data_IF_144553454075
#
_entry.id   IF_144553454075
#
_cell.length_a   1.000
_cell.length_b   1.000
_cell.length_c   1.000
_cell.angle_alpha   90.00
_cell.angle_beta   90.00
_cell.angle_gamma   90.00
#
_symmetry.space_group_name_H-M   'P 1'
#
loop_
_entity.id
_entity.type
_entity.pdbx_description
1 polymer ?
#
# COMPACT_ATOMS: atom_id res chain seq x y z
N UNK A 1 -2.68 -17.17 2.43
CA UNK A 1 -3.48 -17.88 1.37
C UNK A 1 -4.67 -18.85 0.98
N UNK A 2 -5.17 -19.60 0.73
CA UNK A 2 -6.15 -20.11 0.66
C UNK A 2 -6.58 -20.68 1.60
N UNK A 3 -5.76 -21.52 2.57
CA UNK A 3 -5.90 -22.07 4.00
C UNK A 3 -6.67 -21.25 4.63
N UNK A 4 -6.48 -19.94 4.71
CA UNK A 4 -6.98 -18.64 5.86
C UNK A 4 -8.31 -18.39 5.62
N UNK A 5 -8.72 -18.15 4.03
CA UNK A 5 -10.07 -17.95 3.23
C UNK A 5 -10.84 -18.98 3.86
N UNK A 6 -10.74 -20.33 4.33
CA UNK A 6 -11.73 -21.67 4.87
C UNK A 6 -12.07 -21.49 6.38
N UNK A 7 -11.54 -20.59 6.95
CA UNK A 7 -11.49 -20.43 8.55
C UNK A 7 -12.82 -19.74 8.53
N UNK A 8 -13.35 -19.70 9.52
CA UNK A 8 -15.25 -19.09 9.63
C UNK A 8 -14.68 -18.26 10.75
N UNK A 9 -13.53 -17.98 11.28
CA UNK A 9 -12.89 -17.23 12.18
C UNK A 9 -12.09 -15.63 11.81
N UNK A 10 -11.84 -15.96 10.57
CA UNK A 10 -11.48 -14.67 9.82
C UNK A 10 -12.61 -13.63 9.19
N UNK A 11 -12.21 -12.63 10.38
CA UNK A 11 -12.91 -11.66 10.19
C UNK A 11 -12.76 -10.50 8.87
N UNK A 12 -11.49 -10.43 8.59
CA UNK A 12 -11.13 -9.81 7.63
C UNK A 12 -9.17 -9.95 7.70
N UNK A 13 -8.65 -9.26 6.21
CA UNK A 13 -7.46 -9.44 6.33
C UNK A 13 -6.74 -7.71 5.67
N UNK A 14 -5.85 -7.54 6.64
CA UNK A 14 -4.96 -6.31 5.73
C UNK A 14 -3.43 -6.87 5.41
N UNK A 15 -2.83 -6.34 4.88
CA UNK A 15 -1.31 -6.23 4.68
C UNK A 15 -0.58 -4.73 5.64
N UNK A 16 0.61 -4.99 5.60
CA UNK A 16 1.28 -4.25 6.63
C UNK A 16 2.66 -4.24 6.38
N UNK A 17 2.97 -2.75 5.64
CA UNK A 17 4.10 -2.48 5.11
C UNK A 17 4.94 -3.76 3.70
N UNK A 18 3.67 -4.09 2.71
CA UNK A 18 4.45 -5.33 2.09
C UNK A 18 5.65 -4.94 1.10
N UNK A 19 6.21 -3.92 1.10
CA UNK A 19 7.45 -3.30 0.78
C UNK A 19 8.34 -4.18 1.12
N UNK A 20 8.72 -4.40 2.53
CA UNK A 20 9.80 -5.05 3.28
C UNK A 20 9.44 -6.80 3.28
N UNK A 21 8.51 -7.10 2.73
CA UNK A 21 8.06 -8.57 2.57
C UNK A 21 8.28 -9.20 0.76
N UNK A 22 8.33 -8.01 0.13
CA UNK A 22 8.40 -8.66 -1.46
C UNK A 22 10.62 -8.85 -1.90
N UNK A 23 9.88 -10.16 -2.52
CA UNK A 23 11.62 -11.37 -2.46
C UNK A 23 11.88 -11.14 -4.09
N UNK A 24 11.09 -10.21 -4.49
CA UNK A 24 11.76 -10.02 -6.29
C UNK A 24 12.50 -9.27 -6.21
N UNK A 25 13.08 -9.00 -8.13
CA UNK A 25 13.79 -8.39 -8.21
C UNK A 25 13.57 -6.62 -7.82
N UNK A 26 14.04 -5.54 -7.18
CA UNK A 26 13.71 -4.96 -6.79
C UNK A 26 13.29 -3.14 -7.25
N UNK A 27 12.34 -3.11 -8.05
CA UNK A 27 11.99 -2.52 -8.74
C UNK A 27 10.89 -1.82 -8.71
N UNK A 28 9.99 -0.81 -9.29
CA UNK A 28 8.93 -0.09 -8.52
C UNK A 28 8.09 -0.74 -9.41
N UNK A 29 8.43 -1.30 -10.63
CA UNK A 29 7.61 -2.36 -11.48
C UNK A 29 7.29 -3.54 -10.54
N UNK A 30 8.28 -4.02 -10.58
CA UNK A 30 8.40 -5.66 -10.29
C UNK A 30 7.13 -5.81 -8.56
N UNK A 31 7.57 -4.77 -7.85
CA UNK A 31 6.59 -4.75 -6.58
C UNK A 31 5.23 -4.34 -7.01
N UNK A 32 4.88 -3.20 -7.60
CA UNK A 32 3.45 -2.60 -8.51
C UNK A 32 2.60 -4.24 -8.94
N UNK A 33 3.25 -4.97 -9.98
CA UNK A 33 2.67 -5.94 -10.48
C UNK A 33 2.81 -7.11 -9.41
N UNK A 34 3.37 -7.64 -8.43
CA UNK A 34 3.55 -8.68 -7.08
C UNK A 34 1.99 -8.18 -6.66
N UNK A 35 2.29 -6.87 -6.26
CA UNK A 35 1.04 -6.31 -5.06
C UNK A 35 -0.40 -6.36 -6.07
N UNK A 36 -0.61 -5.63 -7.13
CA UNK A 36 -1.47 -5.94 -7.95
C UNK A 36 -2.10 -7.35 -7.68
N UNK A 37 -1.55 -8.30 -7.94
CA UNK A 37 -2.07 -9.73 -7.93
C UNK A 37 -2.27 -9.94 -6.85
N UNK A 38 -1.25 -9.89 -5.57
CA UNK A 38 -1.67 -10.28 -4.35
C UNK A 38 -2.80 -9.42 -3.92
N UNK A 39 -3.07 -8.30 -4.18
CA UNK A 39 -4.64 -7.68 -3.58
C UNK A 39 -5.71 -8.42 -4.61
N UNK A 40 -5.49 -8.61 -5.32
CA UNK A 40 -6.60 -9.46 -6.26
C UNK A 40 -6.79 -10.87 -6.04
N UNK A 41 -6.12 -11.33 -5.69
CA UNK A 41 -6.01 -12.84 -4.90
C UNK A 41 -6.89 -12.81 -3.40
N UNK A 42 -6.52 -11.57 -2.83
CA UNK A 42 -7.77 -11.62 -1.64
C UNK A 42 -8.56 -11.02 -1.52
N UNK A 43 -8.72 -10.04 -2.66
CA UNK A 43 -10.27 -9.98 -2.95
C UNK A 43 -10.91 -10.98 -3.36
N UNK A 44 -10.42 -11.87 -4.28
CA UNK A 44 -11.18 -12.78 -4.50
C UNK A 44 -11.48 -14.13 -3.51
N UNK A 45 -11.08 -13.72 -2.24
CA UNK A 45 -11.32 -14.89 -1.07
C UNK A 45 -12.93 -14.36 -0.62
N UNK A 46 -13.54 -13.57 -0.90
CA UNK A 46 -15.22 -12.96 -0.13
C UNK A 46 -14.64 -12.40 1.26
N UNK A 47 -13.52 -12.36 2.02
CA UNK A 47 -13.44 -12.08 3.19
C UNK A 47 -12.95 -10.34 3.18
N UNK A 48 -13.59 -9.58 3.94
CA UNK A 48 -13.12 -8.64 3.70
C UNK A 48 -11.52 -8.02 3.68
N UNK A 49 -10.98 -7.53 2.54
CA UNK A 49 -9.83 -7.69 2.70
C UNK A 49 -9.46 -5.73 2.99
N UNK A 50 -8.61 -5.14 3.99
CA UNK A 50 -8.23 -4.00 3.89
C UNK A 50 -6.98 -3.63 3.22
N UNK A 51 -6.57 -2.74 1.97
CA UNK A 51 -5.74 -2.74 0.73
C UNK A 51 -4.70 -1.77 1.75
N UNK A 52 -3.56 -1.94 1.49
CA UNK A 52 -2.30 -1.21 2.06
C UNK A 52 -1.93 -0.16 1.03
N UNK A 53 -1.98 0.93 1.41
CA UNK A 53 -1.23 2.13 0.76
C UNK A 53 -0.12 2.43 1.09
N UNK A 54 0.68 3.24 0.06
CA UNK A 54 1.70 4.13 1.20
C UNK A 54 2.41 5.07 0.09
N UNK A 55 2.89 6.58 0.49
CA UNK A 55 3.67 7.36 -0.59
C UNK A 55 4.89 6.67 -0.94
N UNK A 56 5.67 5.76 -0.54
CA UNK A 56 6.64 4.59 -0.40
C UNK A 56 7.60 3.81 0.38
N UNK A 57 8.56 3.79 -0.21
CA UNK A 57 9.42 2.61 1.23
C UNK A 57 11.34 3.07 0.94
N UNK A 58 11.53 3.91 2.28
CA UNK A 58 12.85 4.46 1.59
C UNK A 58 13.24 4.06 3.39
N UNK A 59 14.24 3.27 3.47
CA UNK A 59 14.46 2.65 4.57
C UNK A 59 16.30 3.21 5.15
N UNK A 60 16.95 3.50 3.84
CA UNK A 60 18.21 3.59 3.97
C UNK A 60 18.50 4.54 5.26
N UNK A 61 17.87 5.55 5.95
CA UNK A 61 18.40 6.09 7.22
C UNK A 61 18.97 4.90 8.34
N UNK A 62 17.80 4.17 8.34
CA UNK A 62 18.31 2.42 9.31
C UNK A 62 19.30 1.42 8.82
N UNK A 63 18.89 1.52 7.45
CA UNK A 63 19.01 0.29 6.99
C UNK A 63 19.84 0.53 5.36
N UNK A 64 21.40 1.19 5.53
CA UNK A 64 21.63 1.37 4.32
C UNK A 64 21.67 1.00 2.96
N UNK A 65 21.17 -0.46 3.09
CA UNK A 65 21.55 -1.18 2.33
C UNK A 65 19.78 -1.74 1.34
N UNK A 66 18.92 -1.31 2.03
CA UNK A 66 17.43 -1.18 1.37
C UNK A 66 17.34 -0.60 0.59
N UNK A 67 16.26 -1.33 -0.09
CA UNK A 67 15.87 -0.59 -1.54
C UNK A 67 15.00 0.20 -1.51
N UNK A 68 14.37 1.23 -2.13
CA UNK A 68 13.67 1.74 -1.65
C UNK A 68 12.77 1.93 -2.89
N UNK A 69 11.49 2.03 -2.87
CA UNK A 69 10.36 2.06 -3.38
C UNK A 69 9.14 3.50 -3.82
N UNK A 70 8.63 3.50 -5.02
CA UNK A 70 7.55 4.68 -4.64
C UNK A 70 8.68 6.37 -4.51
N UNK A 71 7.82 7.19 -4.26
CA UNK A 71 7.94 8.42 -3.76
C UNK A 71 7.61 9.30 -5.26
N UNK A 72 7.17 8.60 -6.02
CA UNK A 72 6.98 9.01 -7.46
C UNK A 72 5.08 8.94 -7.78
N UNK A 73 5.16 10.48 -8.83
CA UNK A 73 3.28 10.17 -9.35
C UNK A 73 3.13 9.15 -10.04
N UNK A 74 3.86 8.34 -10.48
CA UNK A 74 3.58 6.91 -11.55
C UNK A 74 3.18 5.81 -10.59
N UNK A 75 4.24 5.83 -9.30
CA UNK A 75 3.57 5.29 -7.97
C UNK A 75 2.41 5.28 -7.56
N UNK A 76 2.19 6.46 -6.92
CA UNK A 76 0.43 6.97 -7.01
C UNK A 76 -0.65 6.57 -7.52
N UNK A 77 -0.48 6.97 -8.68
CA UNK A 77 -1.39 6.74 -9.94
C UNK A 77 -1.36 5.37 -10.17
N UNK A 78 -0.70 4.06 -10.05
CA UNK A 78 -0.59 2.09 -9.85
C UNK A 78 -1.35 2.27 -8.83
N UNK A 79 -1.07 2.99 -7.33
CA UNK A 79 -2.00 2.29 -5.74
C UNK A 79 -3.27 3.02 -6.09
N UNK A 80 -3.21 4.31 -6.61
CA UNK A 80 -4.71 4.58 -6.76
C UNK A 80 -5.51 4.06 -7.38
N UNK A 81 -5.01 3.19 -8.51
CA UNK A 81 -6.05 2.51 -9.32
C UNK A 81 -6.01 1.04 -8.83
N UNK A 82 -5.47 0.54 -8.43
CA UNK A 82 -5.38 -0.43 -7.11
C UNK A 82 -6.71 -0.54 -6.27
N UNK A 83 -6.99 0.99 -5.63
CA UNK A 83 -7.61 1.36 -4.52
C UNK A 83 -9.01 1.23 -5.29
N UNK A 84 -9.38 1.81 -6.68
CA UNK A 84 -10.67 1.51 -7.10
C UNK A 84 -11.14 0.16 -7.33
N UNK A 85 -9.63 -0.40 -8.01
CA UNK A 85 -10.41 -2.39 -7.74
C UNK A 85 -10.51 -3.02 -7.19
N UNK A 86 -9.66 -2.95 -5.79
CA UNK A 86 -9.63 -3.48 -4.59
C UNK A 86 -9.44 -2.99 -3.46
N UNK A 87 -9.86 -1.84 -3.02
CA UNK A 87 -10.28 -1.43 -1.97
C UNK A 87 -11.89 -1.46 -1.64
N UNK A 88 -12.53 -1.83 -1.73
CA UNK A 88 -14.19 -1.60 -1.47
C UNK A 88 -14.02 -1.99 -0.12
N UNK A 89 -13.27 -3.02 1.05
CA UNK A 89 -13.56 -2.97 2.27
C UNK A 89 -12.87 -1.97 3.08
N UNK A 90 -12.40 -1.32 2.61
CA UNK A 90 -11.26 0.01 3.31
C UNK A 90 -9.71 0.27 2.85
N UNK A 91 -8.77 1.12 3.48
CA UNK A 91 -7.46 0.81 3.65
C UNK A 91 -6.96 1.37 4.55
N UNK A 92 -5.91 0.40 4.54
CA UNK A 92 -4.53 0.84 5.46
C UNK A 92 -3.49 1.34 4.72
N UNK A 93 -3.51 2.44 5.80
CA UNK A 93 -2.44 3.53 5.57
C UNK A 93 -1.21 3.47 6.40
N UNK A 94 0.19 3.09 5.10
CA UNK A 94 1.34 3.02 6.30
C UNK A 94 2.42 4.18 5.59
N UNK A 95 2.67 5.31 5.92
CA UNK A 95 2.11 5.40 7.95
C UNK A 95 1.63 7.26 7.75
N UNK A 96 0.95 7.57 8.63
CA UNK A 96 1.04 9.06 8.68
C UNK A 96 2.48 10.02 8.87
N UNK A 97 3.52 9.38 9.73
CA UNK A 97 4.54 9.74 10.35
C UNK A 97 5.92 9.10 9.96
N UNK A 98 5.70 8.08 9.65
CA UNK A 98 7.21 7.47 9.02
C UNK A 98 8.48 7.27 8.22
N UNK A 99 8.59 8.47 8.76
CA UNK A 99 9.81 9.50 8.04
C UNK A 99 10.72 8.56 8.23
N UNK A 100 11.39 7.71 9.03
CA UNK A 100 12.82 7.19 8.67
C UNK A 100 12.55 6.41 7.80
N UNK A 101 11.82 5.37 6.82
CA UNK A 101 11.19 4.76 6.02
C UNK A 101 10.54 5.29 5.31
N UNK A 102 10.55 6.89 4.90
CA UNK A 102 9.85 7.60 3.66
C UNK A 102 8.71 7.36 3.92
N UNK A 103 8.03 6.98 4.34
CA UNK A 103 6.30 6.33 4.37
C UNK A 103 5.46 7.92 4.91
N UNK A 104 6.14 8.78 5.10
CA UNK A 104 5.34 10.17 6.03
C UNK A 104 3.93 10.31 4.79
N UNK A 105 2.94 10.85 5.38
CA UNK A 105 1.63 11.44 4.46
C UNK A 105 1.64 12.63 5.43
N UNK A 106 1.98 13.00 6.38
CA UNK A 106 2.21 14.37 7.04
C UNK A 106 2.84 15.67 6.04
N UNK A 107 2.74 16.43 5.84
CA UNK A 107 2.87 17.57 5.24
C UNK A 107 4.72 17.71 5.24
N UNK A 108 5.71 17.84 4.91
CA UNK A 108 6.83 18.17 4.80
C UNK A 108 7.52 19.00 4.52
N UNK A 109 8.67 19.93 4.55
CA UNK A 109 9.09 20.41 3.81
C UNK A 109 9.75 20.24 2.23
N UNK A 110 10.03 19.00 2.28
CA UNK A 110 10.17 18.42 0.57
C UNK A 110 9.19 18.21 -0.31
N UNK A 111 8.07 17.64 0.07
CA UNK A 111 6.89 17.47 -0.63
C UNK A 111 6.06 17.85 0.04
N UNK A 112 5.80 18.39 0.51
CA UNK A 112 4.58 19.83 1.04
C UNK A 112 3.43 19.00 1.45
N UNK A 113 2.25 19.01 0.93
CA UNK A 113 0.89 18.65 1.15
C UNK A 113 0.29 16.98 0.10
N UNK A 114 1.46 16.89 -0.13
CA UNK A 114 1.01 15.71 -1.94
C UNK A 114 0.62 14.57 -1.31
N UNK A 115 1.16 13.75 -0.50
CA UNK A 115 0.53 12.20 0.03
C UNK A 115 -0.71 12.64 1.24
N UNK A 116 -0.85 13.98 1.82
CA UNK A 116 -1.92 13.52 2.48
C UNK A 116 -3.20 14.40 1.16
N UNK A 117 -2.75 14.65 0.46
CA UNK A 117 -4.30 15.14 -0.64
C UNK A 117 -4.67 13.57 -1.13
N UNK A 118 -3.39 13.00 -1.80
CA UNK A 118 -3.17 11.69 -2.59
C UNK A 118 -4.13 10.74 -1.42
N UNK A 119 -4.09 10.77 -0.09
CA UNK A 119 -4.76 9.89 0.73
C UNK A 119 -6.00 10.62 1.25
N UNK A 120 -6.29 11.99 0.45
CA UNK A 120 -7.40 12.55 0.83
C UNK A 120 -8.52 11.92 0.02
N UNK A 121 -7.57 11.14 -1.15
CA UNK A 121 -8.38 11.20 -2.53
C UNK A 121 -8.70 9.92 -2.47
N UNK A 122 -7.62 8.72 -1.72
CA UNK A 122 -7.64 7.79 -1.78
C UNK A 122 -8.76 7.58 -1.05
N UNK A 123 -8.99 7.47 0.24
CA UNK A 123 -10.37 7.54 1.12
C UNK A 123 -11.50 8.24 0.16
N UNK A 124 -11.54 9.28 -0.51
CA UNK A 124 -12.97 9.53 -1.42
C UNK A 124 -13.07 8.45 -2.53
N UNK A 125 -12.57 7.57 -3.00
CA UNK A 125 -12.68 6.35 -3.53
C UNK A 125 -13.35 5.67 -3.06
N UNK A 126 -12.73 5.32 -1.79
CA UNK A 126 -13.13 3.90 -0.78
C UNK A 126 -14.72 4.31 -0.58
N UNK A 127 -14.82 5.41 0.20
CA UNK A 127 -16.40 6.14 0.58
C UNK A 127 -17.41 5.97 -0.39
N UNK A 128 -17.11 6.56 -2.30
CA UNK A 128 -18.21 6.31 -3.09
C UNK A 128 -18.49 4.77 -3.99
N UNK A 129 -17.55 3.85 -3.10
CA UNK A 129 -18.11 2.44 -3.65
C UNK A 129 -19.22 1.80 -2.79
#
# INVERSE_FOLDING_TARGET
GPFLAQSNSILGIQSFIPEIWFSGSPTDANFLTWKESYSRRWAETGIPFLMDISPGYDAHIVFPNSYHYGLTPAWQEALTSMVRDFGQDGLVFNSWNGYTEGMAAVPTIEFGDQYYRWLQEACQIVDSQ
#
